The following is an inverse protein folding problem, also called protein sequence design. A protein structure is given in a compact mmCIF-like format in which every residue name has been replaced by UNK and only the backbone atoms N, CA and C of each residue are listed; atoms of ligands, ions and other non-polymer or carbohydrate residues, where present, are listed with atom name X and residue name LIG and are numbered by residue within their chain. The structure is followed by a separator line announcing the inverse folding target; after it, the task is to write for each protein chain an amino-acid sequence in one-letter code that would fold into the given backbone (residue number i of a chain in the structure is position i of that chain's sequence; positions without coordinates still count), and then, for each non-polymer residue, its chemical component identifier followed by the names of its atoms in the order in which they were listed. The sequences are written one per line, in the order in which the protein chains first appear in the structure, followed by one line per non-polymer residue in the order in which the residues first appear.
data_IF_257497080433
#
_entry.id   IF_257497080433
#
_cell.length_a   1.000
_cell.length_b   1.000
_cell.length_c   1.000
_cell.angle_alpha   90.00
_cell.angle_beta   90.00
_cell.angle_gamma   90.00
#
_symmetry.space_group_name_H-M   'P 1'
#
loop_
_entity.id
_entity.type
_entity.pdbx_description
1 polymer ?
#
# COMPACT_ATOMS: atom_id res chain seq x y z
N UNK A 1 -9.43 11.35 -14.94
CA UNK A 1 -9.09 9.59 -14.35
C UNK A 1 -10.89 9.24 -14.41
N UNK A 2 -11.05 8.40 -15.57
CA UNK A 2 -11.97 7.56 -15.71
C UNK A 2 -12.20 6.59 -14.21
N UNK A 3 -13.53 6.45 -13.97
CA UNK A 3 -13.91 5.92 -12.76
C UNK A 3 -14.42 4.68 -12.95
N UNK A 4 -13.21 3.66 -12.77
CA UNK A 4 -13.26 2.53 -13.17
C UNK A 4 -14.32 1.61 -12.35
N UNK A 5 -14.86 2.14 -11.86
CA UNK A 5 -16.34 2.05 -10.50
C UNK A 5 -17.38 1.45 -11.92
N UNK A 6 -17.78 2.58 -12.58
CA UNK A 6 -18.29 2.30 -14.04
C UNK A 6 -18.74 1.81 -15.18
N UNK A 7 -16.74 1.14 -15.33
CA UNK A 7 -17.10 0.48 -16.79
C UNK A 7 -17.76 -0.88 -16.28
N UNK A 8 -18.29 -1.18 -17.36
CA UNK A 8 -19.22 -2.63 -17.72
C UNK A 8 -18.44 -2.99 -19.02
N UNK A 9 -19.02 -4.39 -18.91
CA UNK A 9 -18.92 -5.15 -20.17
C UNK A 9 -19.56 -6.01 -20.17
N UNK A 10 -19.83 -6.67 -21.55
CA UNK A 10 -20.69 -7.82 -21.93
C UNK A 10 -20.65 -8.87 -21.79
N UNK A 11 -21.33 -9.73 -21.61
CA UNK A 11 -21.56 -11.01 -21.18
C UNK A 11 -20.20 -11.89 -21.59
N UNK A 12 -20.16 -11.71 -23.38
CA UNK A 12 -19.28 -12.44 -24.14
C UNK A 12 -17.57 -12.06 -23.73
N UNK A 13 -17.18 -10.69 -23.17
CA UNK A 13 -15.90 -10.06 -22.99
C UNK A 13 -15.88 -10.42 -21.41
N UNK A 14 -16.87 -10.60 -20.95
CA UNK A 14 -16.53 -10.73 -18.66
C UNK A 14 -16.37 -12.41 -18.96
N UNK A 15 -16.76 -13.26 -20.12
CA UNK A 15 -16.66 -14.58 -19.94
C UNK A 15 -15.75 -14.82 -19.92
N UNK A 16 -14.76 -14.22 -21.37
CA UNK A 16 -13.55 -14.49 -21.53
C UNK A 16 -12.24 -14.30 -21.00
N UNK A 17 -12.59 -12.79 -20.17
CA UNK A 17 -11.73 -12.36 -19.26
C UNK A 17 -11.85 -13.29 -18.16
N UNK A 18 -12.82 -13.46 -17.31
CA UNK A 18 -12.54 -14.97 -16.64
C UNK A 18 -12.24 -16.48 -16.88
N UNK A 19 -12.11 -16.89 -17.79
CA UNK A 19 -11.84 -18.40 -18.91
C UNK A 19 -12.87 -18.96 -18.11
N UNK A 20 -13.99 -18.60 -18.36
CA UNK A 20 -15.16 -19.61 -17.80
C UNK A 20 -16.70 -19.50 -19.33
N UNK A 21 -17.49 -19.98 -19.01
CA UNK A 21 -18.69 -19.94 -20.69
C UNK A 21 -19.49 -18.71 -20.19
N UNK A 22 -20.31 -18.16 -20.72
CA UNK A 22 -21.24 -17.51 -20.66
C UNK A 22 -22.14 -18.13 -20.06
N UNK A 23 -22.62 -19.21 -20.26
CA UNK A 23 -23.29 -19.73 -18.86
C UNK A 23 -23.21 -20.31 -17.56
N UNK A 24 -21.84 -20.76 -17.56
CA UNK A 24 -21.45 -20.36 -15.93
C UNK A 24 -21.41 -19.11 -15.49
N UNK A 25 -21.03 -17.75 -16.38
CA UNK A 25 -21.31 -16.25 -16.02
C UNK A 25 -22.95 -15.69 -15.72
N UNK A 26 -23.66 -16.27 -16.63
CA UNK A 26 -24.97 -16.04 -16.34
C UNK A 26 -25.54 -16.38 -14.99
N UNK A 27 -25.18 -18.25 -14.30
CA UNK A 27 -25.46 -18.85 -13.25
C UNK A 27 -24.75 -17.97 -12.21
N UNK A 28 -23.68 -17.46 -11.92
CA UNK A 28 -23.20 -16.96 -11.15
C UNK A 28 -23.93 -15.41 -10.65
N UNK A 29 -24.46 -14.57 -12.03
CA UNK A 29 -25.22 -13.47 -11.29
C UNK A 29 -26.58 -13.82 -10.97
N UNK A 30 -27.25 -14.92 -11.34
CA UNK A 30 -28.43 -15.20 -10.85
C UNK A 30 -28.23 -15.94 -9.57
N UNK A 31 -27.15 -16.16 -9.20
CA UNK A 31 -26.83 -16.84 -8.14
C UNK A 31 -25.74 -15.31 -6.91
N UNK A 32 -26.17 -14.09 -7.45
CA UNK A 32 -25.30 -13.30 -6.62
C UNK A 32 -23.99 -13.12 -6.46
N UNK A 33 -23.35 -14.04 -7.16
CA UNK A 33 -22.20 -14.40 -7.13
C UNK A 33 -21.79 -12.98 -7.59
N UNK A 34 -21.73 -12.59 -8.68
CA UNK A 34 -21.09 -11.52 -9.27
C UNK A 34 -22.22 -10.40 -9.58
N UNK A 35 -22.16 -9.41 -9.18
CA UNK A 35 -23.12 -8.16 -9.81
C UNK A 35 -23.11 -8.12 -10.92
N UNK A 36 -24.64 -8.03 -11.54
CA UNK A 36 -24.62 -7.10 -13.25
C UNK A 36 -26.18 -6.13 -13.28
N UNK A 37 -25.92 -5.49 -14.09
CA UNK A 37 -26.93 -4.47 -14.52
C UNK A 37 -27.33 -5.40 -15.37
N UNK A 38 -28.96 -4.32 -15.93
CA UNK A 38 -28.83 -4.74 -17.40
C UNK A 38 -29.43 -3.44 -18.43
N UNK A 39 -28.42 -3.56 -19.35
CA UNK A 39 -28.63 -1.98 -20.76
C UNK A 39 -29.76 -2.03 -20.54
N UNK A 40 -30.25 -0.75 -21.28
CA UNK A 40 -31.85 -0.36 -21.70
C UNK A 40 -32.47 -1.28 -22.71
N UNK A 41 -31.42 -2.12 -23.87
CA UNK A 41 -31.28 -2.93 -24.90
C UNK A 41 -31.69 -4.69 -23.91
N UNK A 42 -31.77 -4.58 -21.86
CA UNK A 42 -32.08 -5.61 -21.66
C UNK A 42 -31.19 -6.64 -21.73
N UNK A 43 -29.70 -6.27 -22.38
CA UNK A 43 -28.24 -7.08 -21.86
C UNK A 43 -27.84 -7.19 -20.67
N UNK A 44 -27.70 -8.27 -20.09
CA UNK A 44 -26.30 -8.29 -18.72
C UNK A 44 -25.13 -7.60 -19.04
N UNK A 45 -24.92 -6.83 -18.08
CA UNK A 45 -23.12 -5.60 -18.06
C UNK A 45 -22.76 -5.80 -16.93
N UNK A 46 -21.85 -6.13 -16.95
CA UNK A 46 -20.85 -6.97 -15.50
C UNK A 46 -19.54 -5.54 -15.74
N UNK A 47 -19.50 -5.36 -13.93
CA UNK A 47 -18.32 -4.53 -13.39
C UNK A 47 -17.01 -4.79 -13.91
N UNK A 48 -16.19 -3.89 -14.36
CA UNK A 48 -14.97 -4.78 -14.56
C UNK A 48 -14.07 -4.89 -13.27
N UNK A 49 -14.33 -3.86 -12.25
CA UNK A 49 -13.48 -4.62 -10.81
C UNK A 49 -14.77 -5.82 -10.08
N UNK A 50 -15.57 -5.96 -10.62
CA UNK A 50 -16.03 -7.31 -9.98
C UNK A 50 -14.96 -8.91 -10.88
N UNK A 51 -15.13 -8.04 -12.15
CA UNK A 51 -14.62 -9.52 -12.76
C UNK A 51 -13.29 -9.71 -12.99
N UNK A 52 -12.03 -8.61 -12.31
CA UNK A 52 -11.00 -8.34 -12.28
C UNK A 52 -10.66 -9.30 -11.04
N UNK A 53 -11.38 -8.66 -9.92
CA UNK A 53 -12.19 -9.39 -8.40
C UNK A 53 -11.63 -10.94 -8.47
N UNK A 54 -12.78 -11.39 -9.43
CA UNK A 54 -13.01 -12.65 -9.31
C UNK A 54 -12.32 -13.50 -10.73
N UNK A 55 -11.57 -13.21 -11.45
CA UNK A 55 -10.54 -14.04 -12.31
C UNK A 55 -9.45 -14.48 -11.63
N UNK A 56 -9.19 -15.84 -11.78
CA UNK A 56 -8.71 -16.42 -11.60
C UNK A 56 -7.30 -16.19 -11.96
N UNK A 57 -5.86 -15.78 -10.99
CA UNK A 57 -5.05 -15.36 -11.60
C UNK A 57 -4.30 -16.17 -12.68
N UNK A 58 -4.00 -16.36 -13.69
CA UNK A 58 -3.02 -17.62 -14.83
C UNK A 58 -2.16 -17.66 -13.81
N UNK A 59 -1.59 -18.85 -13.46
CA UNK A 59 -0.40 -18.84 -13.46
C UNK A 59 1.13 -18.70 -14.33
N UNK A 60 0.58 -18.37 -15.35
CA UNK A 60 1.64 -17.83 -16.87
C UNK A 60 1.68 -16.50 -16.15
N UNK A 61 1.32 -15.88 -15.40
CA UNK A 61 1.21 -14.68 -15.23
C UNK A 61 1.99 -13.82 -14.47
N UNK A 62 2.47 -15.16 -13.20
CA UNK A 62 3.30 -14.41 -12.30
C UNK A 62 4.75 -14.69 -12.86
N UNK A 63 5.13 -14.80 -13.74
CA UNK A 63 6.77 -14.85 -14.08
C UNK A 63 6.56 -13.26 -14.32
N UNK A 64 5.68 -12.34 -15.03
CA UNK A 64 5.80 -11.25 -15.77
C UNK A 64 5.66 -10.13 -14.11
N UNK A 65 5.36 -10.45 -12.72
CA UNK A 65 5.30 -10.12 -11.86
C UNK A 65 6.80 -9.37 -11.59
N UNK A 66 6.76 -7.62 -11.24
CA UNK A 66 8.18 -7.45 -10.27
C UNK A 66 8.55 -7.13 -9.17
N UNK A 67 9.18 -7.02 -8.92
CA UNK A 67 9.79 -7.13 -7.32
C UNK A 67 9.38 -5.43 -7.08
N UNK A 68 9.15 -4.77 -6.10
CA UNK A 68 8.47 -3.56 -5.64
C UNK A 68 9.95 -3.31 -4.48
N UNK A 69 11.23 -2.47 -5.01
CA UNK A 69 11.36 -2.04 -3.22
C UNK A 69 10.85 -0.91 -2.55
N UNK A 70 10.39 -0.77 -1.53
CA UNK A 70 10.18 0.25 -1.15
C UNK A 70 10.74 0.55 0.00
N UNK A 71 11.04 2.29 -0.04
CA UNK A 71 11.71 3.01 1.24
C UNK A 71 10.93 4.52 1.31
N UNK A 72 11.29 4.64 2.80
CA UNK A 72 10.67 5.95 3.38
C UNK A 72 11.34 6.69 4.78
N UNK A 73 11.31 7.78 4.33
CA UNK A 73 11.73 8.69 5.34
C UNK A 73 10.94 9.81 6.26
N UNK A 74 11.08 10.08 7.76
CA UNK A 74 9.82 10.65 8.39
C UNK A 74 9.82 12.03 7.83
N UNK A 75 11.51 12.69 7.57
CA UNK A 75 11.26 14.46 7.18
C UNK A 75 12.17 14.57 5.94
N UNK A 76 12.03 15.68 5.54
CA UNK A 76 12.76 16.25 4.41
C UNK A 76 14.38 16.29 4.64
N UNK A 77 14.69 16.54 5.73
CA UNK A 77 16.32 16.71 6.76
C UNK A 77 16.79 15.04 6.87
N UNK A 78 16.19 13.98 6.38
CA UNK A 78 16.56 12.82 6.24
C UNK A 78 16.47 11.99 4.74
N UNK A 79 16.18 13.27 3.92
CA UNK A 79 16.68 12.68 2.58
C UNK A 79 17.49 12.10 1.94
N UNK A 80 19.05 12.21 2.66
CA UNK A 80 20.32 11.28 2.35
C UNK A 80 19.99 9.65 2.61
N UNK A 81 19.21 9.73 3.70
CA UNK A 81 19.33 8.28 4.74
C UNK A 81 18.18 7.47 3.58
N UNK A 82 17.37 8.37 3.00
CA UNK A 82 16.41 7.85 1.76
C UNK A 82 16.86 7.53 0.32
N UNK A 83 18.23 7.90 0.35
CA UNK A 83 18.87 7.88 -1.02
C UNK A 83 19.86 6.44 -0.75
N UNK A 84 20.53 6.41 0.80
CA UNK A 84 20.83 5.24 0.76
C UNK A 84 20.28 4.33 1.07
N UNK A 85 19.02 4.20 1.51
CA UNK A 85 17.95 3.01 2.19
C UNK A 85 18.19 2.48 0.33
N UNK A 86 17.11 3.44 -0.69
CA UNK A 86 17.03 2.93 -1.79
C UNK A 86 18.25 2.29 -2.60
N UNK A 87 19.57 2.26 -2.10
CA UNK A 87 21.04 1.97 -2.73
C UNK A 87 20.92 0.59 -2.09
N UNK A 88 20.48 0.34 -0.64
CA UNK A 88 20.95 -1.07 -0.08
C UNK A 88 19.22 -1.86 -0.75
N UNK A 89 18.37 -1.29 -1.14
CA UNK A 89 17.16 -2.47 -1.97
C UNK A 89 17.55 -2.45 -3.09
N UNK A 90 18.29 -1.58 -3.63
CA UNK A 90 18.77 -1.99 -5.63
C UNK A 90 19.60 -2.38 -5.25
N UNK A 91 20.48 -2.71 -4.63
CA UNK A 91 21.64 -3.09 -4.58
C UNK A 91 21.17 -4.83 -4.21
N UNK A 92 20.78 -5.35 -3.40
CA UNK A 92 19.68 -6.47 -2.78
C UNK A 92 19.02 -7.17 -3.98
N UNK A 93 18.23 -6.40 -4.74
CA UNK A 93 17.46 -7.11 -5.61
C UNK A 93 18.25 -6.94 -7.25
N UNK A 94 19.23 -6.35 -7.62
CA UNK A 94 20.20 -6.86 -8.19
C UNK A 94 21.00 -7.78 -7.87
N UNK A 95 21.58 -8.03 -7.11
CA UNK A 95 22.35 -9.12 -6.68
C UNK A 95 21.46 -10.23 -6.85
N UNK A 96 20.14 -10.60 -6.28
CA UNK A 96 19.38 -11.57 -6.30
C UNK A 96 18.50 -11.74 -8.15
N UNK A 97 19.11 -10.93 -8.93
CA UNK A 97 18.80 -10.89 -10.42
C UNK A 97 17.36 -10.70 -10.50
N UNK A 98 16.48 -9.63 -9.81
CA UNK A 98 15.41 -9.65 -9.96
C UNK A 98 15.29 -8.29 -10.58
N UNK A 99 13.92 -8.38 -11.55
CA UNK A 99 13.59 -7.26 -12.18
C UNK A 99 12.74 -6.12 -11.16
N UNK A 100 12.96 -4.73 -10.78
CA UNK A 100 12.47 -4.33 -9.48
C UNK A 100 12.35 -2.78 -10.11
N UNK A 101 11.71 -2.39 -9.37
CA UNK A 101 10.74 -0.87 -9.38
C UNK A 101 11.22 -0.23 -8.27
N UNK A 102 11.87 0.90 -8.05
CA UNK A 102 11.95 1.44 -6.42
C UNK A 102 10.80 2.35 -6.21
N UNK A 103 10.09 2.20 -5.33
CA UNK A 103 9.12 3.50 -4.83
C UNK A 103 9.41 3.79 -3.15
N UNK A 104 9.50 5.72 -3.51
CA UNK A 104 9.85 6.44 -2.57
C UNK A 104 8.76 6.92 -1.35
N UNK A 105 8.77 7.25 -0.40
CA UNK A 105 7.77 8.43 0.13
C UNK A 105 8.48 9.11 1.02
N UNK A 106 7.89 10.39 1.42
CA UNK A 106 8.03 11.00 2.77
C UNK A 106 7.16 11.34 3.32
N UNK A 107 7.30 11.27 4.64
CA UNK A 107 6.67 11.49 5.80
C UNK A 107 6.53 10.42 6.82
N UNK A 108 5.58 10.41 7.91
CA UNK A 108 5.39 9.81 9.15
C UNK A 108 4.85 8.91 8.18
N UNK A 109 5.33 7.28 9.53
CA UNK A 109 4.43 5.86 9.46
C UNK A 109 3.13 5.81 9.60
N UNK A 110 2.82 7.11 10.18
CA UNK A 110 1.39 7.57 10.52
C UNK A 110 0.47 7.59 9.32
N UNK A 111 0.61 7.89 8.10
CA UNK A 111 0.65 8.89 6.87
C UNK A 111 0.24 7.82 6.27
N UNK A 112 -1.56 6.94 6.04
CA UNK A 112 -1.15 5.84 4.97
C UNK A 112 -1.65 6.79 3.83
N UNK A 113 -1.38 7.85 3.25
CA UNK A 113 -2.13 8.60 2.19
C UNK A 113 -0.71 9.18 1.69
N UNK A 114 0.37 8.58 1.77
CA UNK A 114 1.22 9.10 0.84
C UNK A 114 1.20 8.32 -0.32
N UNK A 115 1.83 9.01 -1.52
CA UNK A 115 1.70 8.81 -3.07
C UNK A 115 2.36 7.29 -3.49
N UNK A 116 3.49 6.97 -3.05
CA UNK A 116 4.41 6.26 -2.75
C UNK A 116 3.27 4.42 -2.19
N UNK A 117 2.80 4.03 -0.83
CA UNK A 117 2.32 3.47 -0.48
C UNK A 117 0.89 3.22 -1.09
N UNK A 118 0.34 4.54 -1.50
CA UNK A 118 -0.78 3.96 -2.46
C UNK A 118 -0.80 3.41 -3.58
N UNK A 119 0.23 3.87 -4.34
CA UNK A 119 0.60 3.19 -5.35
C UNK A 119 1.14 1.69 -5.04
N UNK A 120 1.96 1.06 -4.13
CA UNK A 120 2.30 0.31 -3.86
C UNK A 120 1.27 -0.74 -3.19
N UNK A 121 0.27 0.22 -2.82
CA UNK A 121 -0.98 -0.83 -2.64
C UNK A 121 -1.75 -1.48 -4.09
N UNK A 122 -2.39 -1.03 -4.71
CA UNK A 122 -2.86 -0.88 -5.93
C UNK A 122 -2.69 -1.77 -6.65
N UNK A 123 -1.00 -1.69 -6.54
CA UNK A 123 0.20 -2.21 -7.37
C UNK A 123 -0.02 -3.84 -6.58
N UNK A 124 -0.21 -4.02 -5.38
CA UNK A 124 -0.42 -5.50 -4.98
C UNK A 124 -1.69 -5.85 -5.37
N UNK A 125 -2.68 -5.04 -5.02
CA UNK A 125 -4.18 -5.42 -6.11
C UNK A 125 -4.74 -5.67 -7.46
N UNK A 126 -3.35 -5.14 -7.68
CA UNK A 126 -3.65 -5.60 -9.29
C UNK A 126 -3.15 -6.88 -9.66
N UNK A 127 -2.46 -7.29 -8.78
CA UNK A 127 -1.58 -8.52 -8.47
C UNK A 127 -0.11 -8.69 -9.73
N UNK A 128 0.64 -7.38 -9.67
CA UNK A 128 1.26 -6.92 -10.49
C UNK A 128 2.88 -7.22 -9.90
N UNK A 129 2.74 -6.68 -8.57
CA UNK A 129 4.05 -7.42 -7.88
C UNK A 129 4.46 -8.65 -7.48
N UNK A 130 5.41 -9.13 -7.53
CA UNK A 130 5.49 -10.65 -6.98
C UNK A 130 6.14 -10.49 -6.08
N UNK A 131 7.12 -9.34 -5.32
CA UNK A 131 7.90 -9.33 -4.22
C UNK A 131 8.11 -8.00 -3.60
N UNK A 132 8.03 -7.76 -2.45
CA UNK A 132 7.99 -6.33 -1.87
C UNK A 132 9.50 -6.61 -0.87
N UNK A 133 10.11 -5.65 -0.95
CA UNK A 133 11.38 -5.47 -0.65
C UNK A 133 11.41 -4.54 0.34
N UNK A 134 12.14 -4.45 1.53
CA UNK A 134 12.09 -3.38 2.54
C UNK A 134 13.25 -3.55 3.66
N UNK A 135 13.68 -2.55 3.98
CA UNK A 135 14.90 -2.81 4.25
C UNK A 135 14.59 -3.03 6.31
N UNK A 136 13.33 -2.80 6.69
CA UNK A 136 12.94 -2.78 7.73
C UNK A 136 10.61 -2.38 7.83
N UNK A 137 10.33 -3.66 8.43
CA UNK A 137 9.04 -3.18 8.88
C UNK A 137 8.43 -2.28 9.03
N UNK A 138 9.13 -1.21 9.80
CA UNK A 138 8.56 0.13 10.49
C UNK A 138 8.99 1.07 9.31
N UNK A 139 9.35 0.93 7.82
CA UNK A 139 9.69 1.80 6.76
C UNK A 139 8.65 1.73 5.85
N UNK A 140 7.86 0.49 5.99
CA UNK A 140 6.49 0.21 5.52
C UNK A 140 4.99 1.57 6.34
N UNK A 141 5.11 1.08 7.49
CA UNK A 141 4.73 2.09 8.14
C UNK A 141 4.58 1.86 9.57
N UNK A 142 4.44 2.76 10.37
CA UNK A 142 4.84 2.61 11.64
C UNK A 142 3.56 1.19 12.75
N UNK A 143 2.32 1.69 12.11
CA UNK A 143 1.23 0.41 12.32
C UNK A 143 0.15 0.13 11.60
N UNK A 144 -0.17 -1.42 11.30
CA UNK A 144 -1.06 -1.48 10.33
C UNK A 144 -0.36 -2.30 9.15
N UNK A 145 1.72 -2.61 9.48
CA UNK A 145 2.22 -3.33 7.97
C UNK A 145 1.87 -4.37 7.95
N UNK A 146 1.17 -5.69 9.23
CA UNK A 146 0.59 -6.96 9.50
C UNK A 146 -0.14 -6.37 8.25
N UNK A 147 -1.20 -5.59 7.87
CA UNK A 147 -2.43 -5.40 7.11
C UNK A 147 -2.22 -5.94 6.00
N UNK A 148 -1.04 -4.81 5.44
CA UNK A 148 -0.22 -4.66 4.20
C UNK A 148 0.21 -6.32 3.83
N UNK A 149 0.89 -6.51 4.57
CA UNK A 149 1.63 -7.77 4.98
C UNK A 149 0.35 -9.08 4.38
N UNK A 150 -0.30 -8.95 4.98
CA UNK A 150 -1.60 -10.30 5.03
C UNK A 150 -2.45 -9.85 3.19
N UNK A 151 -2.53 -8.46 2.72
CA UNK A 151 -2.12 -8.10 1.29
C UNK A 151 -1.70 -9.13 0.75
N UNK A 152 -0.09 -8.88 0.75
CA UNK A 152 0.89 -9.30 0.22
C UNK A 152 0.16 -11.14 0.02
N UNK A 153 0.32 -11.65 0.95
CA UNK A 153 -0.24 -12.98 1.23
C UNK A 153 -1.27 -13.56 -0.10
N UNK A 154 -2.48 -12.99 0.40
CA UNK A 154 -3.62 -12.72 -0.68
C UNK A 154 -3.20 -12.78 -1.95
N UNK A 155 -2.76 -11.50 -2.30
CA UNK A 155 -1.88 -11.45 -3.40
C UNK A 155 -0.65 -12.16 -3.84
N UNK A 156 -0.57 -13.05 -3.17
CA UNK A 156 0.81 -14.09 -3.54
C UNK A 156 1.94 -13.05 -3.66
N UNK A 157 2.30 -12.17 -2.84
CA UNK A 157 3.52 -10.78 -3.02
C UNK A 157 4.28 -11.84 -1.74
N UNK A 158 5.46 -11.93 -2.09
CA UNK A 158 6.89 -12.29 -1.54
C UNK A 158 6.92 -10.87 -0.61
N UNK A 159 6.99 -11.06 0.73
CA UNK A 159 7.35 -9.70 1.56
C UNK A 159 8.98 -10.46 2.45
N UNK A 160 9.85 -9.65 1.63
CA UNK A 160 11.50 -9.92 2.27
C UNK A 160 11.89 -8.61 3.05
N UNK A 161 12.41 -8.83 4.15
CA UNK A 161 12.76 -7.12 5.02
C UNK A 161 14.66 -7.81 5.28
N UNK A 162 15.43 -6.70 4.57
CA UNK A 162 16.64 -6.81 4.73
C UNK A 162 17.78 -6.71 5.93
N UNK A 163 16.54 -5.91 7.09
CA UNK A 163 17.42 -6.12 8.47
C UNK A 163 18.80 -5.12 8.39
N UNK A 164 19.01 -4.34 7.36
CA UNK A 164 20.04 -3.72 7.72
C UNK A 164 20.29 -2.24 7.97
N UNK A 165 20.25 -2.44 9.55
CA UNK A 165 20.60 -0.46 9.96
C UNK A 165 21.24 0.34 9.28
N UNK A 166 21.12 1.08 8.33
CA UNK A 166 21.83 1.36 7.75
C UNK A 166 21.76 3.08 8.22
N UNK A 167 20.90 3.76 9.25
CA UNK A 167 20.39 5.04 9.55
C UNK A 167 21.19 5.76 10.50
N UNK A 168 21.72 6.73 10.03
CA UNK A 168 22.34 7.58 10.61
C UNK A 168 21.20 8.55 12.08
N UNK A 169 20.27 8.45 12.15
CA UNK A 169 18.82 9.20 12.74
C UNK A 169 18.33 7.24 13.28
N UNK A 170 18.32 7.90 14.59
CA UNK A 170 17.94 6.62 15.38
C UNK A 170 16.75 5.65 14.94
N UNK A 171 16.06 4.93 14.30
CA UNK A 171 14.73 4.24 14.50
C UNK A 171 13.90 4.97 16.10
N UNK A 172 14.53 4.80 17.21
CA UNK A 172 14.38 5.91 18.28
C UNK A 172 13.77 6.86 18.55
N UNK A 173 14.77 7.84 17.63
CA UNK A 173 14.00 9.33 17.19
C UNK A 173 13.02 9.22 16.11
N UNK A 174 13.14 8.93 15.33
CA UNK A 174 11.57 8.18 14.27
C UNK A 174 10.43 8.08 15.40
N UNK A 175 10.65 7.23 16.19
CA UNK A 175 9.52 6.46 16.92
C UNK A 175 8.64 7.62 18.02
N UNK A 176 9.76 8.62 18.47
CA UNK A 176 9.29 9.60 19.29
C UNK A 176 8.47 10.95 18.38
N UNK A 177 9.12 11.14 17.15
CA UNK A 177 8.15 11.60 16.44
C UNK A 177 7.05 11.65 16.21
N UNK A 178 6.66 10.01 16.02
CA UNK A 178 5.45 9.21 15.68
C UNK A 178 4.59 9.60 16.88
N UNK A 179 4.96 9.15 18.07
CA UNK A 179 4.31 9.27 19.26
C UNK A 179 3.63 10.72 19.45
N UNK A 180 4.65 11.99 19.09
CA UNK A 180 4.16 13.65 19.29
C UNK A 180 2.89 13.35 18.42
N UNK A 181 3.32 13.35 17.02
CA UNK A 181 1.86 13.23 16.16
C UNK A 181 0.51 13.00 16.93
N UNK A 182 0.51 11.43 16.83
CA UNK A 182 -0.06 10.85 17.87
C UNK A 182 -1.01 11.14 19.03
N UNK A 183 -0.24 11.72 19.87
CA UNK A 183 -0.49 12.61 21.51
C UNK A 183 -1.37 14.00 20.96
N UNK A 184 -0.72 14.58 19.60
CA UNK A 184 -1.09 15.78 19.10
C UNK A 184 -2.49 15.68 18.47
N UNK A 185 -2.73 14.17 18.00
CA UNK A 185 -3.70 14.36 17.43
C UNK A 185 -4.68 13.82 18.39
N UNK A 186 -4.53 12.91 19.27
CA UNK A 186 -5.92 13.14 20.32
C UNK A 186 -6.02 14.06 21.22
N UNK A 187 -4.93 14.68 22.02
CA UNK A 187 -4.79 16.17 22.84
C UNK A 187 -5.59 17.00 21.70
N UNK A 188 -5.50 17.14 20.34
CA UNK A 188 -6.32 18.45 19.23
C UNK A 188 -7.90 17.68 19.33
N UNK A 189 -8.47 16.30 19.51
CA UNK A 189 -9.88 15.93 19.87
C UNK A 189 -10.34 16.21 20.91
N UNK A 190 -9.72 16.00 22.08
CA UNK A 190 -9.42 16.01 23.27
C UNK A 190 -9.91 17.40 23.90
N UNK A 191 -9.24 17.85 23.79
CA UNK A 191 -9.18 19.44 24.47
C UNK A 191 -9.41 20.28 23.37
N UNK A 192 -9.77 20.49 22.09
CA UNK A 192 -10.22 20.97 21.08
C UNK A 192 -8.40 21.92 20.16
N UNK A 193 -8.12 21.53 19.29
CA UNK A 193 -6.99 22.16 18.01
C UNK A 193 -6.87 23.00 18.98
N UNK A 194 -7.17 24.58 18.97
CA UNK A 194 -7.03 25.87 19.34
C UNK A 194 -6.66 26.29 20.98
N UNK A 195 -7.43 24.92 21.73
CA UNK A 195 -7.29 25.24 22.82
C UNK A 195 -5.89 25.60 23.69
N UNK A 196 -5.67 25.98 24.79
CA UNK A 196 -4.33 26.56 25.34
C UNK A 196 -3.88 25.38 26.23
N UNK A 197 -4.59 24.36 26.63
CA UNK A 197 -4.41 23.34 26.97
C UNK A 197 -3.98 22.48 26.11
N UNK A 198 -4.39 22.09 25.20
CA UNK A 198 -3.38 21.78 23.97
C UNK A 198 -2.14 21.82 23.62
N UNK A 199 -1.90 23.30 23.26
CA UNK A 199 -0.79 23.94 23.29
C UNK A 199 0.04 23.80 24.03
N UNK A 200 -0.11 23.67 25.40
CA UNK A 200 0.56 23.18 26.91
C UNK A 200 1.13 22.05 26.94
N UNK A 201 0.65 21.10 26.25
CA UNK A 201 0.57 19.99 25.85
C UNK A 201 1.90 19.19 25.03
N UNK A 202 1.34 20.05 24.07
CA UNK A 202 2.54 19.57 22.33
C UNK A 202 4.04 20.70 23.15
N UNK A 203 3.55 22.05 23.36
CA UNK A 203 4.98 22.14 23.93
C UNK A 203 6.08 21.64 24.60
N UNK A 204 5.52 21.51 25.86
CA UNK A 204 6.12 20.81 27.13
C UNK A 204 6.54 19.44 26.23
N UNK A 205 6.17 18.32 25.50
CA UNK A 205 6.25 17.29 24.72
C UNK A 205 7.90 17.74 23.85
N UNK A 206 7.43 18.82 22.88
CA UNK A 206 8.56 18.99 21.54
C UNK A 206 9.55 19.88 22.53
N UNK A 207 9.48 19.72 24.22
CA UNK A 207 10.32 20.23 25.12
C UNK A 207 11.17 19.10 25.55
N UNK A 208 10.51 18.37 25.84
CA UNK A 208 11.10 16.59 26.35
C UNK A 208 11.99 16.02 25.30
N UNK A 209 11.37 16.08 23.83
CA UNK A 209 12.14 15.65 22.31
C UNK A 209 13.11 15.89 22.22
N UNK A 210 13.42 17.53 22.71
CA UNK A 210 14.60 18.28 22.60
C UNK A 210 15.69 18.42 23.26
N UNK A 211 15.11 17.94 24.63
CA UNK A 211 16.56 17.04 25.76
C UNK A 211 16.75 15.69 25.64
N UNK A 212 16.02 14.74 24.67
CA UNK A 212 16.74 13.57 24.28
C UNK A 212 17.64 13.42 23.36
N UNK A 213 17.29 14.22 22.27
CA UNK A 213 17.89 14.26 21.01
C UNK A 213 19.54 15.29 20.73
#
# INVERSE_FOLDING_TARGET
MENISEVTLSIGDAAKELGISTKTLRRWADSGKIRSERSPSGQRRFFLADIKRITPRELNQLDDRITINYARVSSYDHKEDLVRQVQVLEAFSTTNGWQFETIQDLGSGLNYQKKGLQKLLKRIMQGDVSRLVLTHKDRLLRFGAELVFAMCEEFETEVVIINKSSEEVTFEQELVQDMIELITVFSARLYGSRSKKNKKLIDGMTQVVKEVQ
#
